data_IF_948660042331
#
_entry.id   IF_948660042331
#
_cell.length_a   1.000
_cell.length_b   1.000
_cell.length_c   1.000
_cell.angle_alpha   90.00
_cell.angle_beta   90.00
_cell.angle_gamma   90.00
#
_symmetry.space_group_name_H-M   'P 1'
#
loop_
_entity.id
_entity.type
_entity.pdbx_description
1 polymer ?
#
# COMPACT_ATOMS: atom_id res chain seq x y z
N UNK A 1 9.72 -6.92 -31.57
CA UNK A 1 9.63 -6.46 -30.21
C UNK A 1 9.48 -7.96 -29.74
N UNK A 2 10.45 -9.40 -29.17
CA UNK A 2 9.81 -10.15 -28.60
C UNK A 2 8.62 -9.79 -27.58
N UNK A 3 7.65 -10.57 -27.80
CA UNK A 3 6.50 -10.48 -26.34
C UNK A 3 7.26 -11.03 -25.19
N UNK A 4 7.06 -9.76 -24.35
CA UNK A 4 7.58 -9.68 -23.13
C UNK A 4 6.55 -10.60 -22.04
N UNK A 5 6.94 -11.62 -22.09
CA UNK A 5 5.79 -13.19 -21.09
C UNK A 5 6.26 -12.24 -19.27
N UNK A 6 4.81 -12.40 -19.40
CA UNK A 6 4.44 -12.15 -17.50
C UNK A 6 4.02 -13.30 -17.19
N UNK A 7 3.77 -13.51 -15.74
CA UNK A 7 3.84 -14.53 -14.69
C UNK A 7 2.99 -13.55 -13.59
N UNK A 8 1.39 -14.23 -13.72
CA UNK A 8 0.90 -13.34 -12.49
C UNK A 8 1.04 -14.35 -11.27
N UNK A 9 0.78 -13.76 -10.21
CA UNK A 9 0.92 -14.74 -8.97
C UNK A 9 0.73 -13.76 -7.40
N UNK A 10 -0.14 -14.74 -6.88
CA UNK A 10 -0.35 -14.32 -5.55
C UNK A 10 0.87 -14.23 -4.35
N UNK A 11 1.52 -13.24 -3.93
CA UNK A 11 2.08 -13.01 -2.84
C UNK A 11 1.93 -13.51 -1.89
N UNK A 12 2.50 -14.49 -1.03
CA UNK A 12 2.53 -15.74 0.20
C UNK A 12 3.71 -15.25 1.45
N UNK A 13 4.79 -14.26 1.05
CA UNK A 13 5.71 -14.36 2.08
C UNK A 13 5.92 -12.59 1.72
N UNK A 14 6.46 -12.21 2.66
CA UNK A 14 7.11 -10.92 3.05
C UNK A 14 8.05 -10.47 2.05
N UNK A 15 9.20 -11.34 1.93
CA UNK A 15 10.14 -11.03 0.94
C UNK A 15 9.76 -10.84 -0.58
N UNK A 16 8.34 -11.48 -0.92
CA UNK A 16 7.73 -11.58 -2.51
C UNK A 16 7.14 -9.72 -1.91
N UNK A 17 6.09 -9.74 -1.23
CA UNK A 17 6.03 -8.40 -0.87
C UNK A 17 6.69 -7.06 -0.83
N UNK A 18 8.12 -7.85 -0.40
CA UNK A 18 8.87 -7.12 -0.24
C UNK A 18 9.74 -6.08 -1.63
N UNK A 19 9.63 -6.64 -2.55
CA UNK A 19 9.71 -6.75 -4.10
C UNK A 19 8.74 -6.01 -4.78
N UNK A 20 7.35 -5.94 -4.28
CA UNK A 20 5.99 -5.15 -4.58
C UNK A 20 6.08 -4.02 -4.04
N UNK A 21 6.60 -3.70 -2.90
CA UNK A 21 6.90 -2.76 -2.09
C UNK A 21 7.96 -1.30 -2.74
N UNK A 22 9.08 -2.36 -3.23
CA UNK A 22 10.13 -1.67 -4.14
C UNK A 22 9.64 -0.64 -5.21
N UNK A 23 8.77 -1.31 -5.88
CA UNK A 23 8.06 -0.76 -7.34
C UNK A 23 7.63 0.25 -7.30
N UNK A 24 6.20 -0.21 -5.52
CA UNK A 24 5.09 1.49 -4.82
C UNK A 24 5.99 2.38 -4.76
N UNK A 25 7.25 2.14 -3.98
CA UNK A 25 8.18 3.34 -3.80
C UNK A 25 8.62 4.17 -4.70
N UNK A 26 9.13 3.01 -5.88
CA UNK A 26 10.14 3.63 -7.47
C UNK A 26 9.11 4.59 -8.45
N UNK A 27 7.77 3.81 -8.24
CA UNK A 27 6.26 4.55 -9.03
C UNK A 27 6.40 5.93 -8.22
N UNK A 28 6.05 6.19 -7.00
CA UNK A 28 5.80 7.49 -6.60
C UNK A 28 6.79 8.00 -5.91
N UNK A 29 8.40 7.83 -5.85
CA UNK A 29 8.89 9.13 -6.15
C UNK A 29 10.00 9.59 -7.42
N UNK A 30 9.37 8.55 -8.67
CA UNK A 30 9.87 9.07 -10.01
C UNK A 30 8.55 8.61 -10.58
N UNK A 31 7.76 9.67 -11.53
CA UNK A 31 7.90 11.48 -10.32
C UNK A 31 7.33 11.49 -8.82
N UNK A 32 8.01 12.52 -8.04
CA UNK A 32 7.34 12.12 -6.85
C UNK A 32 6.07 12.30 -6.84
N UNK A 33 5.12 11.56 -6.01
CA UNK A 33 3.95 11.87 -5.79
C UNK A 33 3.69 12.15 -4.57
N UNK A 34 3.01 13.75 -4.12
CA UNK A 34 3.20 14.13 -2.51
C UNK A 34 2.22 13.37 -2.12
N UNK A 35 1.19 13.07 -2.03
CA UNK A 35 0.08 12.40 -2.14
C UNK A 35 0.52 11.08 -0.81
N UNK A 36 1.35 10.36 -1.82
CA UNK A 36 1.86 8.95 -1.00
C UNK A 36 2.54 9.18 0.68
N UNK A 37 3.30 10.06 0.88
CA UNK A 37 3.65 10.48 1.95
C UNK A 37 2.59 10.19 2.96
N UNK A 38 1.33 10.47 3.00
CA UNK A 38 0.20 10.43 3.87
C UNK A 38 0.31 9.40 4.31
N UNK A 39 0.33 8.12 3.38
CA UNK A 39 0.15 6.43 3.97
C UNK A 39 1.18 6.14 3.93
N UNK A 40 2.56 6.40 3.31
CA UNK A 40 3.86 6.23 3.93
C UNK A 40 4.86 7.02 4.64
N UNK A 41 5.76 6.65 5.25
CA UNK A 41 5.94 7.83 6.18
C UNK A 41 7.91 8.19 5.69
N UNK A 42 7.86 9.72 5.60
CA UNK A 42 8.77 9.99 5.11
C UNK A 42 10.04 10.58 6.11
N UNK A 43 11.14 10.16 6.62
CA UNK A 43 11.70 11.08 8.16
C UNK A 43 12.99 11.53 7.78
N UNK A 44 13.06 11.41 6.53
CA UNK A 44 14.50 11.66 6.04
C UNK A 44 14.54 12.08 4.53
N UNK A 45 15.78 12.87 4.30
CA UNK A 45 16.04 12.92 2.73
C UNK A 45 17.05 12.48 2.36
N UNK A 46 18.03 11.43 3.37
CA UNK A 46 19.11 10.46 2.27
C UNK A 46 18.57 9.16 1.83
N UNK A 47 19.39 8.75 1.13
CA UNK A 47 19.25 7.11 0.40
C UNK A 47 18.99 5.96 1.89
N UNK A 48 20.08 6.13 2.66
CA UNK A 48 19.75 5.62 4.09
C UNK A 48 18.18 5.95 4.74
N UNK A 49 18.45 7.43 4.70
CA UNK A 49 16.73 7.29 5.24
C UNK A 49 15.53 6.90 4.39
N UNK A 50 15.68 6.80 2.95
CA UNK A 50 15.05 5.99 2.03
C UNK A 50 14.82 4.68 2.39
N UNK A 51 15.59 3.66 2.36
CA UNK A 51 15.87 2.53 2.87
C UNK A 51 15.35 2.27 3.95
N UNK A 52 15.59 2.64 5.04
CA UNK A 52 15.08 2.47 6.77
C UNK A 52 13.32 2.76 6.38
N UNK A 53 12.78 3.61 5.64
CA UNK A 53 11.52 4.09 5.71
C UNK A 53 10.43 2.96 4.92
N UNK A 54 11.45 2.62 3.70
CA UNK A 54 10.79 1.38 3.00
C UNK A 54 10.61 0.19 3.83
N UNK A 55 11.66 -0.36 4.38
CA UNK A 55 11.89 -1.51 5.16
C UNK A 55 11.11 -1.42 6.15
N UNK A 56 10.43 -0.17 7.11
CA UNK A 56 9.43 0.16 7.79
C UNK A 56 8.08 -0.07 7.11
N UNK A 57 7.83 0.47 6.38
CA UNK A 57 6.83 0.66 5.79
C UNK A 57 6.08 -1.37 5.22
N UNK A 58 7.35 -1.70 4.29
CA UNK A 58 6.91 -3.16 4.40
C UNK A 58 6.99 -3.61 5.46
N UNK A 59 7.01 -3.63 6.83
CA UNK A 59 6.39 -3.89 7.85
C UNK A 59 5.52 -3.89 8.15
N UNK A 60 5.44 -2.60 8.23
CA UNK A 60 3.84 -2.48 8.40
C UNK A 60 2.71 -2.80 7.62
N UNK A 61 2.95 -2.96 6.27
CA UNK A 61 1.79 -3.03 5.22
C UNK A 61 1.65 -4.82 5.21
N UNK A 62 2.70 -5.18 5.59
CA UNK A 62 2.76 -6.92 5.28
C UNK A 62 1.79 -7.05 6.62
N UNK A 63 2.19 -6.72 8.02
CA UNK A 63 1.59 -7.06 9.16
C UNK A 63 0.29 -6.96 9.40
N UNK A 64 -0.41 -5.67 8.32
CA UNK A 64 -2.11 -5.04 8.39
C UNK A 64 -2.57 -6.09 7.30
N UNK A 65 -1.69 -6.76 6.28
CA UNK A 65 -1.99 -7.62 5.25
C UNK A 65 -2.35 -9.37 6.15
N UNK A 66 -1.49 -9.46 7.00
CA UNK A 66 -2.17 -10.72 7.66
C UNK A 66 -2.83 -10.52 8.54
N UNK A 67 -3.17 -9.47 9.48
CA UNK A 67 -4.41 -8.83 10.38
C UNK A 67 -5.48 -8.76 9.47
N UNK A 68 -5.54 -8.66 8.02
CA UNK A 68 -6.46 -8.12 7.32
C UNK A 68 -7.08 -9.59 6.58
N UNK A 69 -8.51 -10.22 6.89
CA UNK A 69 -8.91 -11.29 6.51
C UNK A 69 -9.48 -11.09 4.91
N UNK A 70 -8.86 -11.64 3.98
CA UNK A 70 -9.44 -11.14 2.86
C UNK A 70 -8.90 -10.19 2.02
N UNK A 71 -7.64 -10.08 2.56
CA UNK A 71 -6.27 -9.05 1.95
C UNK A 71 -5.69 -10.19 1.22
N UNK A 72 -5.30 -10.01 -0.19
CA UNK A 72 -4.74 -10.89 -1.11
C UNK A 72 -4.11 -9.81 -2.40
N UNK A 73 -2.69 -9.97 -2.38
CA UNK A 73 -1.42 -9.11 -2.59
C UNK A 73 -1.31 -9.96 -3.93
N UNK A 74 -1.70 -9.56 -5.09
CA UNK A 74 -1.12 -9.97 -6.89
C UNK A 74 -0.13 -9.17 -7.38
N UNK A 75 0.86 -9.66 -7.75
CA UNK A 75 2.01 -9.50 -8.61
C UNK A 75 1.80 -10.00 -10.27
N UNK A 76 2.69 -9.32 -10.70
CA UNK A 76 3.28 -9.48 -12.40
C UNK A 76 4.94 -9.46 -12.26
N UNK A 77 5.21 -10.39 -12.86
CA UNK A 77 6.53 -10.79 -12.56
C UNK A 77 6.96 -10.95 -14.47
N UNK A 78 7.77 -9.68 -14.97
CA UNK A 78 8.46 -10.46 -16.12
C UNK A 78 9.68 -11.63 -16.14
N UNK A 79 8.99 -13.08 -16.91
CA UNK A 79 10.03 -13.98 -16.61
C UNK A 79 11.08 -13.79 -17.62
N UNK A 80 11.64 -12.94 -18.11
CA UNK A 80 12.65 -12.64 -18.31
C UNK A 80 14.04 -12.16 -17.33
N UNK A 81 13.53 -11.28 -17.09
CA UNK A 81 14.16 -10.72 -15.91
C UNK A 81 14.01 -10.92 -14.54
N UNK A 82 12.80 -11.82 -14.15
CA UNK A 82 12.25 -12.37 -12.60
C UNK A 82 12.16 -10.76 -11.95
N UNK A 83 11.54 -9.94 -12.75
CA UNK A 83 11.50 -8.46 -11.74
C UNK A 83 10.00 -8.55 -11.90
N UNK A 84 9.43 -8.24 -10.56
CA UNK A 84 8.44 -7.52 -10.47
C UNK A 84 7.93 -6.02 -11.02
N UNK A 85 7.15 -5.76 -11.58
CA UNK A 85 6.45 -4.71 -12.84
C UNK A 85 5.48 -4.26 -12.01
N UNK A 86 4.96 -4.36 -11.14
CA UNK A 86 3.54 -4.31 -10.64
C UNK A 86 2.49 -5.08 -10.00
N UNK A 87 1.73 -4.94 -9.42
CA UNK A 87 0.84 -5.48 -8.75
C UNK A 87 -0.41 -4.46 -8.13
N UNK A 88 -1.65 -5.56 -7.10
CA UNK A 88 -2.18 -4.82 -6.36
C UNK A 88 -2.99 -6.00 -5.49
N UNK A 89 -3.52 -5.02 -3.84
CA UNK A 89 -3.75 -5.44 -2.82
C UNK A 89 -5.59 -5.32 -3.74
N UNK A 90 -6.11 -6.84 -3.67
CA UNK A 90 -7.57 -6.79 -3.50
C UNK A 90 -7.84 -7.31 -1.94
N UNK A 91 -8.84 -6.82 -1.61
CA UNK A 91 -9.73 -6.95 -0.20
C UNK A 91 -10.67 -7.30 -0.58
N UNK A 92 -11.56 -8.54 0.27
CA UNK A 92 -12.77 -9.22 -0.17
C UNK A 92 -13.51 -8.89 1.22
N UNK A 93 -14.51 -8.06 1.49
CA UNK A 93 -15.31 -7.94 2.90
C UNK A 93 -16.54 -8.77 2.64
N UNK A 94 -16.39 -9.61 2.98
CA UNK A 94 -17.83 -10.77 3.44
C UNK A 94 -18.83 -10.44 3.86
N UNK A 95 -18.59 -9.09 5.09
CA UNK A 95 -19.49 -8.84 5.96
C UNK A 95 -19.23 -6.81 6.21
N UNK A 96 -19.72 -6.06 6.96
CA UNK A 96 -19.97 -4.67 6.67
C UNK A 96 -18.60 -4.27 7.10
N UNK A 97 -17.31 -3.66 6.97
CA UNK A 97 -15.91 -3.92 7.73
C UNK A 97 -16.06 -2.24 8.66
N UNK A 98 -17.40 -1.67 8.62
CA UNK A 98 -17.80 -0.63 9.22
C UNK A 98 -18.93 -0.58 9.69
N UNK A 99 -18.59 -1.78 11.36
CA UNK A 99 -19.63 -1.76 12.01
C UNK A 99 -20.46 -0.89 12.69
N UNK A 100 -19.67 0.22 13.28
CA UNK A 100 -19.84 1.34 13.68
C UNK A 100 -20.12 2.87 13.36
N UNK A 101 -20.29 2.35 11.65
CA UNK A 101 -20.11 3.72 11.26
C UNK A 101 -18.63 4.20 10.71
N UNK A 102 -18.71 5.23 9.76
CA UNK A 102 -17.55 6.30 9.96
C UNK A 102 -16.98 6.60 10.85
N UNK A 103 -15.57 6.60 11.21
CA UNK A 103 -14.58 6.78 12.04
C UNK A 103 -13.32 7.53 11.73
N UNK A 104 -12.45 8.30 12.78
CA UNK A 104 -11.01 8.65 12.81
C UNK A 104 -9.78 7.38 12.17
N UNK A 105 -9.09 7.30 10.73
CA UNK A 105 -8.28 6.69 10.63
C UNK A 105 -6.73 6.95 11.75
N UNK A 106 -6.48 6.64 12.43
CA UNK A 106 -5.08 6.84 12.99
C UNK A 106 -3.97 6.32 12.41
N UNK A 107 -3.16 7.54 12.22
CA UNK A 107 -2.02 7.12 11.60
C UNK A 107 -1.16 6.31 12.75
N UNK A 108 -0.05 5.28 11.92
CA UNK A 108 0.47 4.46 12.73
C UNK A 108 1.59 4.18 12.22
N UNK A 109 1.93 5.08 11.06
CA UNK A 109 3.37 5.23 10.73
C UNK A 109 4.14 6.38 10.24
N UNK A 110 3.68 7.22 11.48
CA UNK A 110 5.08 8.28 11.58
C UNK A 110 4.55 8.00 13.14
N UNK A 111 6.04 8.55 14.00
CA UNK A 111 6.04 8.35 14.94
C UNK A 111 4.70 9.27 16.00
N UNK A 112 4.45 8.34 17.23
CA UNK A 112 2.68 9.32 17.56
C UNK A 112 3.27 10.37 18.44
N UNK A 113 2.18 11.08 18.24
CA UNK A 113 2.05 12.35 18.79
C UNK A 113 3.02 13.45 17.77
N UNK A 114 3.35 13.30 17.15
CA UNK A 114 4.08 13.99 16.23
C UNK A 114 3.11 14.87 15.33
N UNK A 115 3.45 15.83 14.86
CA UNK A 115 2.43 16.94 13.93
C UNK A 115 2.53 16.06 12.56
N UNK A 116 3.29 15.57 11.85
CA UNK A 116 3.54 14.87 10.70
C UNK A 116 1.89 13.41 11.11
N UNK A 117 2.01 12.58 12.11
CA UNK A 117 1.24 12.01 12.13
C UNK A 117 -0.26 12.25 12.55
N UNK A 118 -0.30 13.53 13.48
CA UNK A 118 -1.59 14.31 13.59
C UNK A 118 -1.94 15.09 11.71
N UNK A 119 -1.29 15.38 11.19
CA UNK A 119 -1.78 15.36 9.58
C UNK A 119 -2.19 14.14 9.11
N UNK A 120 -1.42 13.97 9.17
CA UNK A 120 -1.48 12.56 8.15
C UNK A 120 -2.84 11.68 8.51
N UNK A 121 -3.00 11.06 9.96
CA UNK A 121 -4.49 11.28 10.89
C UNK A 121 -5.87 12.13 9.62
N UNK A 122 -5.67 13.40 10.25
CA UNK A 122 -6.69 13.79 9.27
C UNK A 122 -6.37 13.92 8.16
N UNK A 123 -5.49 14.12 6.95
CA UNK A 123 -6.10 13.66 5.67
C UNK A 123 -6.42 12.24 5.69
N UNK A 124 -5.51 11.64 5.99
CA UNK A 124 -6.13 10.02 5.93
C UNK A 124 -7.74 10.04 6.06
N UNK A 125 -8.40 10.56 6.97
CA UNK A 125 -9.66 10.40 7.99
C UNK A 125 -10.43 10.93 6.75
N UNK A 126 -10.31 12.56 6.78
CA UNK A 126 -10.74 12.83 4.97
C UNK A 126 -10.98 12.25 3.78
N UNK A 127 -9.54 11.60 3.23
CA UNK A 127 -10.24 10.85 2.34
C UNK A 127 -10.24 9.25 2.09
N UNK A 128 -10.38 9.12 3.26
CA UNK A 128 -11.12 7.82 3.36
C UNK A 128 -12.67 7.98 4.27
N UNK A 129 -13.09 8.69 3.85
CA UNK A 129 -14.09 9.15 4.37
C UNK A 129 -15.30 8.50 3.34
N UNK A 130 -15.52 8.77 2.43
CA UNK A 130 -16.58 8.56 1.50
C UNK A 130 -16.47 6.88 1.53
N UNK A 131 -15.47 6.39 1.40
CA UNK A 131 -15.29 4.56 1.58
C UNK A 131 -16.22 3.89 2.41
N UNK A 132 -16.01 4.67 3.87
CA UNK A 132 -16.67 3.98 5.45
C UNK A 132 -18.18 4.62 4.92
N UNK A 133 -18.76 5.56 4.29
CA UNK A 133 -19.99 6.21 4.49
C UNK A 133 -20.84 4.77 3.32
N UNK A 134 -19.87 4.59 2.06
CA UNK A 134 -20.32 4.02 0.82
C UNK A 134 -20.43 2.42 0.83
N UNK A 135 -19.03 1.60 1.56
CA UNK A 135 -19.17 0.71 1.44
C UNK A 135 -19.28 -0.60 3.00
N UNK A 136 -20.55 0.27 3.32
CA UNK A 136 -20.86 -0.56 4.74
C UNK A 136 -22.23 -1.87 4.51
N UNK A 137 -21.12 -2.32 3.43
CA UNK A 137 -21.72 -3.99 3.02
C UNK A 137 -21.06 -4.99 2.47
N UNK A 138 -20.95 -5.91 2.02
CA UNK A 138 -20.09 -7.13 1.17
C UNK A 138 -19.52 -6.62 -0.24
N UNK A 139 -18.39 -6.14 0.06
CA UNK A 139 -17.89 -5.69 -1.33
C UNK A 139 -16.20 -6.31 -1.53
N UNK A 140 -16.16 -5.79 -3.27
CA UNK A 140 -14.61 -6.26 -2.96
C UNK A 140 -13.42 -4.54 -2.98
N UNK A 141 -12.67 -4.04 -2.66
CA UNK A 141 -11.49 -3.05 -2.83
C UNK A 141 -10.43 -3.61 -3.27
N UNK A 142 -9.83 -2.29 -4.30
CA UNK A 142 -8.65 -2.48 -5.04
C UNK A 142 -7.96 -1.45 -4.66
N UNK A 143 -6.45 -1.62 -3.94
CA UNK A 143 -5.34 -0.61 -4.49
C UNK A 143 -4.35 -1.60 -5.62
N UNK A 144 -4.16 -0.49 -6.37
CA UNK A 144 -3.23 -1.35 -7.64
C UNK A 144 -1.95 -0.21 -7.39
N UNK A 145 -0.67 -1.03 -7.87
CA UNK A 145 0.70 0.00 -8.05
C UNK A 145 0.97 -0.60 -9.11
N UNK A 146 1.85 0.25 -10.51
CA UNK A 146 2.73 0.23 -11.41
C UNK A 146 3.99 0.62 -11.50
N UNK A 147 4.78 0.47 -12.44
CA UNK A 147 6.23 0.87 -12.42
C UNK A 147 5.91 2.32 -13.34
N UNK A 148 4.92 2.23 -14.39
CA UNK A 148 4.54 3.20 -15.21
C UNK A 148 3.54 4.18 -15.00
N UNK A 149 3.18 4.45 -13.42
CA UNK A 149 2.58 5.34 -12.80
C UNK A 149 1.12 5.61 -13.68
N UNK A 150 -0.32 5.74 -13.31
CA UNK A 150 -1.18 5.61 -14.68
C UNK A 150 -1.50 6.83 -14.90
#
# INVERSE_FOLDING_TARGET
MAATDFEVREITTKDEFARLNDVLWTSNFHPYEPAFIIFHAVNGHTAEDRAKDKATDTDLQWTKHEQTPGSHYIYAIEKSTGRVVGGCEWIFYHSNPFPNGPGPVPCTWYPAGSDRAEYASHVATQFLRPRQYWFQRPHAGVLYVDEDGG
#
